data_IF_545753415084
#
_entry.id   IF_545753415084
#
_cell.length_a   1.000
_cell.length_b   1.000
_cell.length_c   1.000
_cell.angle_alpha   90.00
_cell.angle_beta   90.00
_cell.angle_gamma   90.00
#
_symmetry.space_group_name_H-M   'P 1'
#
loop_
_entity.id
_entity.type
_entity.pdbx_description
1 polymer ?
#
# COMPACT_ATOMS: atom_id res chain seq x y z
N UNK A 1 -0.52 4.35 -2.76
CA UNK A 1 -0.74 3.33 -1.75
C UNK A 1 0.40 2.26 -1.65
N UNK A 2 1.00 2.14 -0.66
CA UNK A 2 2.01 0.92 -0.52
C UNK A 2 1.32 0.32 0.96
N UNK A 3 1.50 -1.13 1.30
CA UNK A 3 1.59 -2.12 1.68
C UNK A 3 2.10 -3.11 2.09
N UNK A 4 2.30 -2.85 3.94
CA UNK A 4 3.87 -4.38 3.54
C UNK A 4 3.13 -5.63 4.26
N UNK A 5 4.27 -6.52 4.85
CA UNK A 5 3.77 -7.78 5.00
C UNK A 5 2.97 -7.67 6.07
N UNK A 6 3.15 -7.13 7.06
CA UNK A 6 2.48 -7.16 8.51
C UNK A 6 1.48 -6.37 8.28
N UNK A 7 0.74 -5.86 7.18
CA UNK A 7 -0.55 -5.08 6.95
C UNK A 7 -0.64 -3.26 7.41
N UNK A 8 0.76 -3.09 7.24
CA UNK A 8 0.88 -1.93 7.31
C UNK A 8 0.96 -1.05 6.62
N UNK A 9 -0.13 0.47 6.00
CA UNK A 9 -0.37 1.14 4.93
C UNK A 9 -0.06 2.15 4.95
N UNK A 10 0.50 2.80 3.72
CA UNK A 10 1.03 3.81 3.71
C UNK A 10 0.10 4.99 2.66
N UNK A 11 -0.86 5.93 2.71
CA UNK A 11 -1.54 6.59 0.95
C UNK A 11 -0.68 8.30 1.17
N UNK A 12 0.24 8.08 0.35
CA UNK A 12 0.70 9.51 -0.23
C UNK A 12 0.24 9.50 -1.24
N UNK A 13 0.76 11.07 -1.59
CA UNK A 13 0.01 11.21 -2.50
C UNK A 13 1.10 11.34 -3.87
N UNK A 14 0.54 11.16 -5.24
CA UNK A 14 1.66 10.98 -6.24
C UNK A 14 3.34 11.83 -6.36
N UNK A 15 2.34 13.27 -6.11
CA UNK A 15 3.22 14.38 -6.28
C UNK A 15 4.77 14.22 -5.46
N UNK A 16 4.09 13.87 -4.30
CA UNK A 16 5.66 13.00 -3.29
C UNK A 16 6.82 12.40 -3.52
N UNK A 17 6.59 11.59 -4.85
CA UNK A 17 7.18 11.03 -5.52
C UNK A 17 7.64 11.25 -6.83
N UNK A 18 8.68 12.10 -6.36
CA UNK A 18 9.69 12.90 -7.62
C UNK A 18 9.99 11.61 -8.37
N UNK A 19 9.66 12.19 -9.68
CA UNK A 19 10.24 11.59 -11.09
C UNK A 19 12.00 11.88 -11.21
N UNK A 20 12.60 10.73 -11.46
CA UNK A 20 13.91 10.36 -11.55
C UNK A 20 14.60 10.83 -13.18
N UNK A 21 15.51 11.45 -13.19
CA UNK A 21 15.70 11.86 -15.07
C UNK A 21 17.11 10.46 -15.18
N UNK A 22 16.92 9.40 -14.36
CA UNK A 22 17.84 8.48 -14.77
C UNK A 22 17.70 7.07 -13.86
N UNK A 23 18.69 6.47 -13.64
CA UNK A 23 18.68 5.02 -12.18
C UNK A 23 18.92 5.29 -11.24
N UNK A 24 18.31 6.58 -10.61
CA UNK A 24 18.52 6.58 -9.31
C UNK A 24 18.00 6.25 -8.41
N UNK A 25 18.50 6.01 -6.99
CA UNK A 25 18.08 4.84 -6.00
C UNK A 25 16.48 5.17 -5.50
N UNK A 26 15.87 6.39 -5.98
CA UNK A 26 14.72 6.29 -5.65
C UNK A 26 14.31 7.31 -4.72
N UNK A 27 12.94 7.84 -3.82
CA UNK A 27 12.62 7.95 -2.34
C UNK A 27 12.23 7.04 -1.64
N UNK A 28 12.22 7.23 -0.67
CA UNK A 28 11.62 6.30 0.55
C UNK A 28 9.89 6.84 0.39
N UNK A 29 8.71 5.86 0.46
CA UNK A 29 7.51 5.97 0.11
C UNK A 29 7.35 5.26 1.65
N UNK A 30 7.54 4.53 1.72
CA UNK A 30 7.25 3.49 3.56
C UNK A 30 8.10 3.01 3.78
N UNK A 31 8.39 3.09 5.43
CA UNK A 31 9.24 2.97 6.32
C UNK A 31 9.14 1.89 7.20
N UNK A 32 9.08 0.47 6.57
CA UNK A 32 8.84 -0.83 7.19
C UNK A 32 9.10 -1.15 8.72
N UNK A 33 8.38 -1.95 9.58
CA UNK A 33 9.20 -2.47 10.84
C UNK A 33 10.33 -3.53 10.96
N UNK A 34 11.26 -3.37 11.96
CA UNK A 34 12.37 -4.14 11.76
C UNK A 34 11.77 -5.92 11.39
N UNK A 35 12.27 -6.56 9.98
CA UNK A 35 11.59 -7.79 9.40
C UNK A 35 10.37 -7.57 8.73
N UNK A 36 9.61 -6.67 8.51
CA UNK A 36 9.32 -5.86 7.47
C UNK A 36 9.56 -5.30 6.31
N UNK A 37 8.65 -5.66 4.96
CA UNK A 37 8.72 -5.93 3.89
C UNK A 37 7.47 -4.82 3.33
N UNK A 38 7.80 -4.24 2.69
CA UNK A 38 6.99 -3.72 1.47
C UNK A 38 6.35 -5.03 0.71
N UNK A 39 5.38 -4.65 0.73
CA UNK A 39 4.45 -6.34 -0.45
C UNK A 39 3.88 -5.66 -1.92
N UNK A 40 3.17 -4.33 -1.58
CA UNK A 40 2.18 -3.91 -2.52
C UNK A 40 2.76 -2.57 -2.76
N UNK A 41 2.63 -2.16 -3.88
CA UNK A 41 2.42 -0.81 -4.47
C UNK A 41 1.30 -0.60 -5.30
N UNK A 42 0.37 0.48 -5.45
CA UNK A 42 -1.02 0.38 -6.62
C UNK A 42 -1.24 2.01 -6.32
N UNK A 43 -1.86 2.38 -7.64
CA UNK A 43 -2.88 3.53 -7.72
C UNK A 43 -4.15 3.08 -7.00
N UNK A 44 -4.55 3.84 -6.37
CA UNK A 44 -6.03 3.98 -5.94
C UNK A 44 -7.03 5.38 -5.89
N UNK A 45 -7.72 4.98 -6.18
CA UNK A 45 -9.13 5.96 -5.76
C UNK A 45 -9.08 6.28 -4.57
N UNK A 46 -9.57 7.85 -4.13
CA UNK A 46 -10.05 8.42 -3.27
C UNK A 46 -10.77 7.40 -2.26
N UNK A 47 -11.94 6.86 -3.19
CA UNK A 47 -12.97 6.15 -2.35
C UNK A 47 -13.28 4.58 -2.77
N UNK A 48 -12.30 4.20 -3.12
CA UNK A 48 -12.15 3.17 -3.31
C UNK A 48 -11.77 1.71 -2.85
N UNK A 49 -11.97 0.80 -2.79
CA UNK A 49 -11.47 -0.39 -2.12
C UNK A 49 -9.80 -1.47 -3.09
N UNK A 50 -9.16 -1.96 -2.52
CA UNK A 50 -8.53 -3.03 -3.30
C UNK A 50 -8.10 -4.63 -2.88
N UNK A 51 -7.89 -5.37 -3.41
CA UNK A 51 -7.47 -6.54 -3.14
C UNK A 51 -6.22 -6.73 -2.86
N UNK A 52 -5.85 -7.48 -1.60
CA UNK A 52 -4.75 -8.28 -1.73
C UNK A 52 -4.79 -9.56 -1.27
N UNK A 53 -3.81 -10.21 -2.03
CA UNK A 53 -3.20 -11.26 -1.30
C UNK A 53 -2.51 -11.97 -0.14
N UNK A 54 -3.39 -12.33 0.34
CA UNK A 54 -2.44 -12.78 1.79
C UNK A 54 -2.43 -14.26 1.87
N UNK A 55 -1.64 -15.06 2.57
CA UNK A 55 -1.08 -16.72 2.45
C UNK A 55 -2.64 -17.31 2.80
N UNK A 56 -3.39 -16.90 3.14
CA UNK A 56 -4.55 -17.01 3.73
C UNK A 56 -5.78 -16.65 2.57
N UNK A 57 -5.40 -16.17 1.66
CA UNK A 57 -6.55 -16.10 0.62
C UNK A 57 -6.26 -14.66 0.34
N UNK A 58 -7.25 -13.80 -0.94
CA UNK A 58 -7.70 -12.41 -1.01
C UNK A 58 -8.31 -12.28 -0.02
N UNK A 59 -7.64 -10.70 -0.30
CA UNK A 59 -9.05 -10.02 1.18
C UNK A 59 -9.08 -8.34 0.53
N UNK A 60 -10.37 -7.89 0.81
CA UNK A 60 -10.10 -6.30 0.09
C UNK A 60 -10.03 -5.62 1.47
N UNK A 61 -9.38 -4.34 0.72
CA UNK A 61 -9.28 -3.38 1.83
C UNK A 61 -9.50 -2.16 1.29
N UNK A 62 -10.37 -1.55 1.89
CA UNK A 62 -11.36 0.57 1.85
C UNK A 62 -10.26 1.21 2.11
N UNK A 63 -9.79 2.24 1.15
CA UNK A 63 -9.09 3.15 1.14
C UNK A 63 -9.19 4.43 1.78
N UNK A 64 -10.90 4.03 2.00
CA UNK A 64 -11.27 5.33 3.43
C UNK A 64 -11.02 5.23 4.37
N UNK A 65 -10.66 4.14 5.00
CA UNK A 65 -10.07 3.73 6.10
C UNK A 65 -8.43 4.53 6.22
N UNK A 66 -8.22 4.87 5.25
CA UNK A 66 -6.10 4.55 5.68
C UNK A 66 -6.60 6.21 5.38
N UNK A 67 -6.05 7.20 6.37
CA UNK A 67 -5.27 8.87 6.13
C UNK A 67 -4.72 8.71 5.34
N UNK A 68 -4.55 9.92 4.50
CA UNK A 68 -3.76 10.35 3.74
C UNK A 68 -2.76 11.14 4.28
N UNK A 69 -1.43 10.34 4.89
CA UNK A 69 -0.37 10.75 4.96
C UNK A 69 0.64 10.80 4.27
N UNK A 70 1.72 12.04 4.50
CA UNK A 70 2.99 11.91 3.90
C UNK A 70 3.47 10.86 3.95
N UNK A 71 4.99 10.82 2.59
CA UNK A 71 5.78 9.61 2.74
C UNK A 71 6.32 9.19 3.83
N UNK A 72 7.51 8.09 3.63
CA UNK A 72 8.50 7.60 4.43
C UNK A 72 7.89 7.48 5.95
N UNK A 73 6.72 7.30 6.47
CA UNK A 73 6.11 6.77 7.36
C UNK A 73 6.23 5.41 7.67
N UNK A 74 5.24 4.37 8.87
CA UNK A 74 5.51 3.74 9.12
C UNK A 74 4.28 2.92 8.84
N UNK A 75 3.18 4.42 8.64
CA UNK A 75 1.58 4.11 7.82
C UNK A 75 1.38 3.30 9.01
N UNK A 76 -0.22 3.23 9.10
CA UNK A 76 -1.30 3.01 9.32
C UNK A 76 -1.65 0.66 9.41
N UNK A 77 -2.17 0.45 10.61
CA UNK A 77 -2.36 -1.14 10.41
C UNK A 77 -4.12 -1.35 9.76
N UNK A 78 -3.96 -1.72 8.43
CA UNK A 78 -5.40 -1.93 7.68
C UNK A 78 -5.55 -3.05 8.10
N UNK A 79 -4.37 -4.66 8.24
CA UNK A 79 -4.72 -5.75 8.38
C UNK A 79 -4.60 -6.13 9.64
N UNK A 80 -5.20 -5.70 10.55
CA UNK A 80 -4.98 -6.09 12.29
C UNK A 80 -4.98 -7.64 12.25
N UNK A 81 -5.45 -8.58 11.78
CA UNK A 81 -5.54 -9.80 11.91
C UNK A 81 -5.29 -10.49 10.60
N UNK A 82 -4.96 -11.65 10.62
CA UNK A 82 -4.80 -12.73 9.61
C UNK A 82 -3.48 -13.31 9.35
N UNK A 83 -3.40 -13.81 8.26
CA UNK A 83 -2.18 -14.26 7.30
C UNK A 83 -1.12 -13.30 6.46
N UNK A 84 0.14 -13.38 6.86
CA UNK A 84 1.04 -12.28 6.07
C UNK A 84 0.56 -11.60 4.27
N UNK A 85 0.17 -10.42 4.16
CA UNK A 85 0.63 -9.86 2.97
C UNK A 85 1.53 -10.70 1.82
N UNK A 86 1.23 -11.20 1.24
CA UNK A 86 2.59 -11.52 0.04
C UNK A 86 1.96 -11.11 -1.24
N UNK A 87 0.96 -10.06 -1.74
CA UNK A 87 1.29 -9.42 -2.83
C UNK A 87 -0.28 -8.76 -2.80
N UNK A 88 -0.30 -8.10 -4.27
CA UNK A 88 -1.82 -7.25 -4.96
C UNK A 88 -2.43 -8.76 -5.42
N UNK A 89 -3.62 -8.76 -5.51
CA UNK A 89 -4.39 -10.28 -7.14
C UNK A 89 -4.31 -8.03 -7.68
N UNK A 90 -3.56 -8.99 -9.29
CA UNK A 90 -3.03 -7.97 -9.81
C UNK A 90 -5.32 -7.77 -10.71
N UNK A 91 -5.03 -6.89 -10.95
CA UNK A 91 -6.23 -5.89 -11.72
C UNK A 91 -8.07 -6.59 -10.55
N UNK A 92 -8.47 -5.54 -9.70
CA UNK A 92 -9.44 -4.87 -10.82
C UNK A 92 -9.48 -3.46 -9.46
N UNK A 93 -9.00 -2.10 -10.06
CA UNK A 93 -9.24 -0.86 -9.82
C UNK A 93 -10.77 -0.60 -10.25
N UNK A 94 -11.84 -1.16 -9.48
CA UNK A 94 -13.17 -0.73 -9.65
C UNK A 94 -13.43 0.95 -9.57
N UNK A 95 -13.16 1.77 -10.89
CA UNK A 95 -13.60 3.22 -10.22
C UNK A 95 -15.03 3.10 -10.34
N UNK A 96 -15.35 3.23 -8.76
CA UNK A 96 -17.08 3.48 -8.44
C UNK A 96 -17.38 5.03 -9.28
N UNK A 97 -18.02 4.81 -10.40
CA UNK A 97 -18.66 6.28 -11.33
C UNK A 97 -19.30 6.94 -9.98
#
# INVERSE_FOLDING_TARGET
VTLTQEGYAVCCMPDEVALLSGPGKGVIVQRPGKGDRVRVAASVAKKGTFTVQLKGGPREVEVAGMTITGRAKRGLKVIKRGAPVVGSVPDIVTESE
#
